data_IF_921989692530
#
_entry.id   IF_921989692530
#
_cell.length_a   1.000
_cell.length_b   1.000
_cell.length_c   1.000
_cell.angle_alpha   90.00
_cell.angle_beta   90.00
_cell.angle_gamma   90.00
#
_symmetry.space_group_name_H-M   'P 1'
#
loop_
_entity.id
_entity.type
_entity.pdbx_description
1 polymer ?
#
# COMPACT_ATOMS: atom_id res chain seq x y z
N UNK A 1 -25.29 -10.74 14.49
CA UNK A 1 -24.70 -9.66 14.36
C UNK A 1 -23.39 -10.02 13.05
N UNK A 2 -23.43 -9.63 11.88
CA UNK A 2 -22.04 -9.97 11.01
C UNK A 2 -21.14 -8.78 11.49
N UNK A 3 -19.74 -9.55 10.66
CA UNK A 3 -18.44 -8.99 11.17
C UNK A 3 -18.58 -7.63 10.44
N UNK A 4 -19.45 -7.17 9.53
CA UNK A 4 -19.82 -5.62 9.49
C UNK A 4 -20.29 -5.07 9.88
N UNK A 5 -21.03 -5.09 10.75
CA UNK A 5 -21.65 -4.39 11.80
C UNK A 5 -20.80 -3.90 13.21
N UNK A 6 -19.49 -4.61 13.41
CA UNK A 6 -18.58 -4.28 14.07
C UNK A 6 -17.26 -3.03 13.68
N UNK A 7 -17.65 -2.63 12.59
CA UNK A 7 -16.47 -1.45 11.28
C UNK A 7 -17.67 0.11 12.13
N UNK A 8 -17.01 0.76 12.62
CA UNK A 8 -17.48 2.31 12.74
C UNK A 8 -16.96 3.54 12.14
N UNK A 9 -17.71 3.70 11.82
CA UNK A 9 -17.28 5.76 10.84
C UNK A 9 -17.55 6.45 11.83
N UNK A 10 -16.57 7.28 12.75
CA UNK A 10 -17.21 7.77 13.64
C UNK A 10 -17.31 9.59 13.36
N UNK A 11 -16.76 9.69 12.15
CA UNK A 11 -17.44 11.03 11.25
C UNK A 11 -17.98 11.06 9.94
N UNK A 12 -18.83 9.88 10.03
CA UNK A 12 -19.64 9.61 8.96
C UNK A 12 -19.44 9.79 7.68
N UNK A 13 -20.11 11.03 6.96
CA UNK A 13 -19.78 10.69 5.81
C UNK A 13 -18.73 12.06 5.76
N UNK A 14 -18.35 12.61 6.63
CA UNK A 14 -17.47 13.61 6.68
C UNK A 14 -15.83 13.67 6.07
N UNK A 15 -15.60 14.78 5.16
CA UNK A 15 -14.22 13.93 4.50
C UNK A 15 -13.65 15.74 4.34
N UNK A 16 -12.03 15.95 4.54
CA UNK A 16 -11.91 17.00 4.58
C UNK A 16 -12.10 17.28 2.63
N UNK A 17 -12.28 19.07 2.57
CA UNK A 17 -12.55 19.15 1.37
C UNK A 17 -10.83 19.76 1.21
N UNK A 18 -10.43 19.72 -0.21
CA UNK A 18 -9.06 20.17 -0.71
C UNK A 18 -8.91 21.45 -0.54
N UNK A 19 -7.55 21.15 0.08
CA UNK A 19 -6.96 22.38 1.22
C UNK A 19 -7.72 22.52 2.30
N UNK A 20 -8.32 21.71 2.93
CA UNK A 20 -8.29 21.80 4.02
C UNK A 20 -8.20 21.02 5.09
N UNK A 21 -8.24 21.00 6.47
CA UNK A 21 -7.60 19.98 7.33
C UNK A 21 -8.66 19.74 8.33
N UNK A 22 -9.22 18.14 8.82
CA UNK A 22 -10.31 18.21 9.56
C UNK A 22 -9.60 17.26 10.76
N UNK A 23 -9.60 18.10 12.21
CA UNK A 23 -9.26 17.16 13.39
C UNK A 23 -9.99 16.29 13.59
N UNK A 24 -9.15 14.96 13.46
CA UNK A 24 -9.85 13.78 13.71
C UNK A 24 -9.01 13.16 15.64
N UNK A 25 -8.47 13.27 16.18
CA UNK A 25 -8.30 13.24 17.22
C UNK A 25 -7.43 14.39 17.97
N UNK A 26 -6.61 14.13 19.17
CA UNK A 26 -6.06 15.77 19.92
C UNK A 26 -4.65 15.43 19.24
N UNK A 27 -4.19 16.94 18.77
CA UNK A 27 -3.16 17.26 17.52
C UNK A 27 -3.17 16.30 16.34
N UNK A 28 -4.00 15.46 15.88
CA UNK A 28 -3.66 14.76 14.80
C UNK A 28 -5.06 15.18 13.61
N UNK A 29 -4.42 15.51 12.57
CA UNK A 29 -5.82 16.33 11.16
C UNK A 29 -5.38 15.59 10.30
N UNK A 30 -6.50 15.38 9.81
CA UNK A 30 -6.75 14.76 8.26
C UNK A 30 -6.72 15.49 7.03
N UNK A 31 -5.97 15.61 6.07
CA UNK A 31 -6.05 16.03 4.94
C UNK A 31 -6.11 14.95 3.97
N UNK A 32 -6.39 15.46 2.69
CA UNK A 32 -6.80 14.71 1.57
C UNK A 32 -6.07 15.50 0.13
N UNK A 33 -5.10 14.62 -0.48
CA UNK A 33 -4.59 14.92 -2.07
C UNK A 33 -5.32 14.14 -2.97
N UNK A 34 -5.42 14.25 -4.25
CA UNK A 34 -6.02 14.24 -5.19
C UNK A 34 -5.01 13.12 -5.60
N UNK A 35 -5.67 12.30 -6.55
CA UNK A 35 -5.13 11.24 -7.82
C UNK A 35 -5.41 10.72 -9.27
N UNK A 36 -4.52 11.10 -10.16
CA UNK A 36 -4.84 11.16 -11.52
C UNK A 36 -5.39 9.76 -12.34
N UNK A 37 -6.15 9.08 -11.03
CA UNK A 37 -6.63 7.85 -11.70
C UNK A 37 -7.94 7.04 -10.82
N UNK A 38 -8.34 6.25 -10.69
CA UNK A 38 -9.73 5.22 -10.49
C UNK A 38 -9.69 5.92 -8.77
N UNK A 39 -8.37 5.44 -8.12
CA UNK A 39 -8.73 6.26 -6.60
C UNK A 39 -8.33 7.18 -6.79
N UNK A 40 -9.02 8.06 -6.25
CA UNK A 40 -8.85 9.53 -6.87
C UNK A 40 -8.65 10.50 -5.65
N UNK A 41 -8.10 9.88 -4.50
CA UNK A 41 -7.50 10.16 -3.47
C UNK A 41 -6.50 9.51 -2.55
N UNK A 42 -5.72 10.52 -1.91
CA UNK A 42 -5.15 9.23 -0.56
C UNK A 42 -5.07 10.62 0.57
N UNK A 43 -5.53 10.08 1.96
CA UNK A 43 -5.47 10.76 2.52
C UNK A 43 -4.05 10.52 3.25
N UNK A 44 -3.81 11.77 3.99
CA UNK A 44 -2.27 12.60 4.46
C UNK A 44 -2.89 12.79 5.80
N UNK A 45 -1.40 12.86 6.95
CA UNK A 45 -1.81 13.22 8.54
C UNK A 45 -1.40 14.26 8.89
N UNK A 46 -1.13 15.16 9.36
CA UNK A 46 -0.30 16.07 9.92
C UNK A 46 -0.40 16.05 11.55
N UNK A 47 0.87 15.77 12.02
CA UNK A 47 0.55 15.76 14.15
C UNK A 47 1.10 16.75 14.29
N UNK A 48 0.47 17.18 14.86
CA UNK A 48 1.16 18.55 15.90
C UNK A 48 2.30 18.32 16.46
N UNK A 49 3.42 18.67 16.72
CA UNK A 49 4.48 18.79 16.94
C UNK A 49 5.23 19.59 17.63
N UNK A 50 5.18 19.87 18.76
CA UNK A 50 5.30 21.28 20.10
C UNK A 50 4.86 22.26 19.21
N UNK A 51 5.89 23.35 18.52
CA UNK A 51 5.83 23.81 18.07
C UNK A 51 5.44 23.99 16.63
N UNK A 52 5.47 23.09 15.87
CA UNK A 52 5.67 22.87 14.57
C UNK A 52 4.82 21.40 13.83
N UNK A 53 4.71 20.53 13.36
CA UNK A 53 4.42 19.46 12.67
C UNK A 53 5.42 18.61 12.02
N UNK A 54 5.13 17.65 12.05
CA UNK A 54 5.30 16.14 11.98
C UNK A 54 4.26 15.37 10.70
N UNK A 55 5.09 15.11 9.54
CA UNK A 55 3.74 14.82 7.79
C UNK A 55 4.08 13.52 8.31
N UNK A 56 3.05 12.66 8.04
CA UNK A 56 2.90 11.50 7.75
C UNK A 56 2.26 11.17 6.60
N UNK A 57 3.49 10.68 5.31
CA UNK A 57 2.81 10.55 3.69
C UNK A 57 2.72 12.33 3.05
N UNK A 58 2.82 11.92 1.64
CA UNK A 58 3.60 13.07 1.29
C UNK A 58 2.21 13.21 -0.22
N UNK A 59 1.83 12.47 -0.83
CA UNK A 59 0.85 12.70 -1.87
C UNK A 59 1.77 12.30 -2.89
N UNK A 60 0.99 12.14 -4.18
CA UNK A 60 1.45 11.73 -5.68
C UNK A 60 2.15 13.05 -6.32
N UNK A 61 3.63 12.54 -6.72
CA UNK A 61 4.41 14.22 -6.99
C UNK A 61 4.14 14.55 -8.35
N UNK A 62 2.94 15.89 -8.15
CA UNK A 62 2.59 16.64 -9.10
C UNK A 62 1.81 17.91 -8.72
N UNK A 63 1.60 18.70 -9.84
CA UNK A 63 1.23 20.72 -9.60
C UNK A 63 0.07 20.84 -8.57
N UNK A 64 -1.16 19.88 -9.18
CA UNK A 64 -2.42 19.60 -7.65
C UNK A 64 -1.99 19.52 -6.38
N UNK A 65 -1.32 18.33 -6.20
CA UNK A 65 -0.56 18.17 -5.04
C UNK A 65 0.05 18.90 -4.54
N UNK A 66 1.01 19.58 -5.09
CA UNK A 66 1.87 20.77 -4.69
C UNK A 66 1.26 21.91 -4.22
N UNK A 67 0.30 22.70 -5.00
CA UNK A 67 -0.61 23.80 -4.74
C UNK A 67 -1.71 23.98 -3.42
N UNK A 68 -1.79 22.48 -3.06
CA UNK A 68 -2.64 22.16 -2.03
C UNK A 68 -1.53 22.03 -1.01
N UNK A 69 -0.23 21.49 -0.93
CA UNK A 69 0.76 21.72 0.11
C UNK A 69 0.98 22.83 0.46
N UNK A 70 1.19 24.31 -0.31
CA UNK A 70 1.18 25.51 -0.56
C UNK A 70 0.20 26.16 0.90
N UNK A 71 -1.34 25.48 0.13
CA UNK A 71 -2.31 25.93 1.16
C UNK A 71 -2.17 25.51 2.17
N UNK A 72 -2.10 24.45 2.22
CA UNK A 72 -1.94 23.71 4.08
C UNK A 72 -1.08 24.47 5.25
N UNK A 73 0.56 24.72 4.35
CA UNK A 73 1.22 25.39 4.86
C UNK A 73 0.73 26.73 5.92
N UNK A 74 0.13 27.69 4.61
CA UNK A 74 -0.68 28.87 5.31
C UNK A 74 -2.04 28.70 6.04
N UNK A 75 -2.74 27.57 5.73
CA UNK A 75 -4.29 27.80 6.67
C UNK A 75 -3.60 26.55 8.00
N UNK A 76 -3.83 25.63 7.35
CA UNK A 76 -3.77 24.29 8.70
C UNK A 76 -2.62 24.15 9.71
N UNK A 77 -1.53 24.73 9.21
CA UNK A 77 -0.25 24.54 9.69
C UNK A 77 0.15 26.10 10.23
N UNK A 78 -0.81 27.15 9.62
CA UNK A 78 -0.19 28.51 9.90
C UNK A 78 0.92 28.51 10.04
N UNK A 79 2.03 28.62 8.89
CA UNK A 79 3.26 29.07 8.97
C UNK A 79 4.23 28.56 9.74
N UNK A 80 4.18 27.15 10.61
CA UNK A 80 4.28 26.45 11.76
C UNK A 80 5.59 25.95 10.85
N UNK A 81 6.49 25.18 11.49
CA UNK A 81 7.82 24.60 10.79
C UNK A 81 7.40 23.13 11.07
N UNK A 82 7.71 22.96 9.55
CA UNK A 82 7.42 20.97 9.64
C UNK A 82 9.09 20.43 10.46
N UNK A 83 9.17 19.88 11.45
CA UNK A 83 10.31 19.10 11.72
C UNK A 83 10.52 17.86 11.07
N UNK A 84 9.55 17.22 10.54
CA UNK A 84 9.93 15.56 10.31
C UNK A 84 8.78 15.63 9.34
N UNK A 85 9.14 14.58 8.32
CA UNK A 85 8.64 13.77 7.18
C UNK A 85 8.11 12.55 7.42
N UNK A 86 7.40 11.62 7.61
CA UNK A 86 7.51 10.20 7.64
C UNK A 86 6.90 9.90 6.65
N UNK A 87 7.33 8.88 5.69
CA UNK A 87 6.64 7.75 4.81
C UNK A 87 6.17 6.62 5.20
N UNK A 88 5.38 6.15 4.98
CA UNK A 88 4.93 4.63 5.47
C UNK A 88 6.05 3.72 4.53
N UNK A 89 5.47 4.10 3.00
CA UNK A 89 6.03 2.88 2.26
C UNK A 89 6.13 3.81 0.72
N UNK A 90 7.18 2.98 -0.23
CA UNK A 90 7.83 3.45 -1.46
C UNK A 90 6.55 4.18 -2.75
N UNK A 91 5.42 4.16 -2.78
CA UNK A 91 4.44 3.95 -3.84
C UNK A 91 4.26 5.37 -4.05
N UNK A 92 3.86 5.93 -5.30
CA UNK A 92 4.02 6.95 -5.76
C UNK A 92 3.19 7.84 -4.87
N UNK A 93 1.99 7.69 -4.44
CA UNK A 93 1.34 8.32 -3.49
C UNK A 93 1.54 8.53 -1.94
N UNK A 94 2.45 8.09 -2.19
CA UNK A 94 3.13 8.19 -0.59
C UNK A 94 4.32 8.88 0.19
N UNK A 95 4.87 8.83 -1.19
CA UNK A 95 6.61 9.04 -0.96
C UNK A 95 6.64 10.21 -2.30
N UNK A 96 5.79 10.38 -3.63
CA UNK A 96 5.85 11.33 -4.34
C UNK A 96 6.30 12.69 -4.41
N UNK A 97 5.58 13.38 -3.30
CA UNK A 97 5.84 14.94 -3.15
C UNK A 97 7.15 14.73 -1.78
N UNK A 98 7.56 14.17 -1.56
CA UNK A 98 8.85 13.91 -0.43
C UNK A 98 9.48 14.64 -0.45
N UNK A 99 10.93 14.87 -1.64
CA UNK A 99 11.74 15.67 -2.12
C UNK A 99 11.42 16.91 -1.90
N UNK A 100 9.92 17.05 -2.83
CA UNK A 100 9.23 18.14 -3.03
C UNK A 100 8.96 19.37 -1.03
N UNK A 101 8.99 18.33 -0.93
CA UNK A 101 8.54 18.86 0.89
C UNK A 101 9.43 19.42 1.18
N UNK A 102 10.70 18.58 1.46
CA UNK A 102 12.07 18.65 2.24
C UNK A 102 12.70 19.88 1.72
N UNK A 103 12.78 20.11 0.72
CA UNK A 103 13.44 21.63 -0.28
C UNK A 103 12.80 22.76 0.14
N UNK A 104 11.65 22.51 0.45
CA UNK A 104 10.82 23.64 1.46
C UNK A 104 10.70 23.90 3.10
N UNK A 105 10.87 22.68 3.71
CA UNK A 105 10.49 22.83 5.36
C UNK A 105 11.54 22.39 6.13
N UNK A 106 13.04 21.67 5.23
CA UNK A 106 14.33 21.45 6.05
C UNK A 106 14.22 20.43 6.89
N UNK A 107 12.95 19.92 7.00
CA UNK A 107 12.73 18.82 7.79
C UNK A 107 13.37 17.36 8.03
N UNK A 108 13.89 16.72 8.73
CA UNK A 108 14.14 15.13 8.94
C UNK A 108 12.98 14.55 8.24
N UNK A 109 13.75 13.53 7.18
CA UNK A 109 12.83 12.63 6.62
C UNK A 109 13.17 11.10 7.50
N UNK A 110 12.00 10.35 7.13
CA UNK A 110 12.11 8.98 7.70
C UNK A 110 11.17 8.15 7.01
N UNK A 111 11.93 6.70 6.93
CA UNK A 111 11.57 5.70 6.27
C UNK A 111 12.20 4.16 6.66
N UNK A 112 11.51 3.12 6.06
CA UNK A 112 12.15 2.07 6.03
C UNK A 112 13.11 1.86 5.16
N UNK A 113 13.92 1.40 5.47
CA UNK A 113 15.52 0.89 4.58
C UNK A 113 14.55 0.30 2.75
N UNK A 114 14.18 -0.79 3.38
CA UNK A 114 14.15 -1.25 1.95
C UNK A 114 12.70 -0.52 1.07
N UNK A 115 11.88 0.26 1.99
CA UNK A 115 11.12 1.37 0.91
C UNK A 115 11.73 2.16 0.52
N UNK A 116 12.88 3.37 1.14
CA UNK A 116 13.68 3.97 0.73
C UNK A 116 14.53 3.15 -0.54
N UNK A 117 15.18 2.15 -0.63
CA UNK A 117 15.68 1.47 -1.19
C UNK A 117 15.03 1.40 -2.54
N UNK A 118 13.58 0.64 -1.97
CA UNK A 118 12.97 0.29 -3.51
C UNK A 118 12.35 1.87 -4.11
N UNK A 119 12.22 3.08 -3.55
CA UNK A 119 11.42 3.75 -3.94
C UNK A 119 12.88 4.47 -5.31
N UNK A 120 13.97 4.34 -4.53
CA UNK A 120 15.22 4.92 -5.89
C UNK A 120 15.37 4.12 -6.82
N UNK A 121 14.85 2.34 -6.60
CA UNK A 121 14.99 1.43 -7.60
C UNK A 121 14.09 2.01 -8.58
N UNK A 122 12.76 2.00 -7.78
CA UNK A 122 11.69 2.05 -9.37
C UNK A 122 11.72 3.11 -9.99
N UNK A 123 12.65 4.58 -9.17
CA UNK A 123 12.56 5.64 -9.88
C UNK A 123 13.42 5.61 -10.98
N UNK A 124 14.81 4.80 -10.81
CA UNK A 124 15.57 4.94 -11.93
C UNK A 124 15.76 3.80 -12.61
N UNK A 125 14.42 2.95 -12.51
CA UNK A 125 14.62 1.56 -13.36
C UNK A 125 15.49 0.62 -13.08
N UNK A 126 15.74 -0.06 -12.28
CA UNK A 126 16.99 -0.49 -11.27
C UNK A 126 16.46 -1.54 -11.02
N UNK A 127 17.34 -2.70 -10.41
CA UNK A 127 16.79 -3.66 -9.34
C UNK A 127 15.00 -4.97 -10.35
N UNK A 128 15.33 -4.53 -11.33
CA UNK A 128 14.35 -5.41 -11.91
C UNK A 128 12.56 -4.63 -11.53
N UNK A 129 12.74 -3.47 -11.48
CA UNK A 129 11.44 -2.34 -11.42
C UNK A 129 11.47 -1.97 -12.96
N UNK A 130 12.11 -2.16 -13.68
CA UNK A 130 11.83 -1.81 -15.00
C UNK A 130 10.78 -2.50 -16.14
N UNK A 131 9.87 -1.56 -16.73
CA UNK A 131 9.08 -2.08 -17.31
C UNK A 131 9.47 -3.88 -18.16
N UNK A 132 10.60 -3.62 -19.20
CA UNK A 132 10.72 -4.68 -19.48
C UNK A 132 10.80 -6.00 -18.79
N UNK A 133 11.34 -6.21 -17.60
CA UNK A 133 11.36 -6.86 -16.72
C UNK A 133 10.14 -7.28 -16.06
N UNK A 134 9.29 -6.48 -16.11
CA UNK A 134 7.41 -6.39 -15.37
C UNK A 134 6.68 -7.16 -16.72
N UNK A 135 6.75 -6.79 -18.12
CA UNK A 135 6.12 -7.74 -19.10
C UNK A 135 6.55 -8.74 -18.96
N UNK A 136 8.11 -8.98 -19.10
CA UNK A 136 8.86 -10.48 -19.22
C UNK A 136 8.39 -11.38 -18.02
N UNK A 137 7.83 -10.87 -17.06
CA UNK A 137 7.32 -11.65 -15.88
C UNK A 137 6.10 -11.90 -16.24
N UNK A 138 5.20 -11.34 -16.60
CA UNK A 138 3.58 -11.74 -16.78
C UNK A 138 3.15 -12.08 -18.00
N UNK A 139 4.32 -11.69 -19.08
CA UNK A 139 3.99 -13.07 -20.24
C UNK A 139 4.82 -14.47 -19.76
N UNK A 140 5.39 -14.50 -18.68
CA UNK A 140 5.73 -16.20 -18.33
C UNK A 140 4.95 -16.47 -17.73
N UNK A 141 3.57 -15.80 -17.45
CA UNK A 141 2.44 -15.80 -16.18
C UNK A 141 1.37 -15.89 -16.89
N UNK A 142 1.50 -15.99 -18.54
CA UNK A 142 0.36 -16.32 -19.26
C UNK A 142 -0.46 -15.04 -20.17
N UNK A 143 -0.25 -13.88 -19.43
CA UNK A 143 -0.30 -12.90 -19.97
C UNK A 143 -0.30 -12.61 -21.54
N UNK A 144 -0.80 -12.14 -22.56
CA UNK A 144 -1.00 -11.79 -24.22
C UNK A 144 -0.20 -10.47 -24.02
N UNK A 145 0.83 -10.41 -23.46
CA UNK A 145 1.21 -8.93 -23.54
C UNK A 145 1.22 -7.68 -24.60
N UNK A 146 1.14 -8.16 -26.24
CA UNK A 146 1.01 -8.06 -27.52
C UNK A 146 -0.24 -7.49 -27.43
N UNK A 147 -1.47 -7.70 -26.88
CA UNK A 147 -2.84 -6.32 -26.97
C UNK A 147 -2.10 -4.96 -25.96
N UNK A 148 -1.14 -4.94 -25.47
CA UNK A 148 -1.04 -3.54 -24.86
C UNK A 148 -0.11 -2.49 -26.02
N UNK A 149 -0.73 -1.39 -25.86
CA UNK A 149 0.08 -0.27 -26.77
C UNK A 149 1.83 -0.35 -26.05
N UNK A 150 2.62 0.17 -27.36
CA UNK A 150 3.97 0.63 -26.86
C UNK A 150 3.73 1.24 -25.30
N UNK A 151 3.45 2.84 -25.58
CA UNK A 151 3.54 3.70 -24.30
C UNK A 151 2.83 2.50 -23.14
N UNK A 152 2.50 1.24 -23.01
CA UNK A 152 2.28 0.84 -21.80
C UNK A 152 3.02 -0.28 -21.42
N UNK A 153 4.33 -0.36 -22.44
CA UNK A 153 5.42 -1.63 -22.66
C UNK A 153 6.56 -1.13 -22.42
N UNK A 154 6.70 0.57 -22.17
CA UNK A 154 7.73 1.23 -22.19
C UNK A 154 7.97 2.36 -21.60
N UNK A 155 8.61 2.91 -20.90
CA UNK A 155 8.61 4.10 -19.91
C UNK A 155 8.48 3.61 -18.61
N UNK A 156 9.05 4.78 -17.93
CA UNK A 156 8.85 4.67 -16.45
C UNK A 156 7.61 5.41 -15.77
N UNK A 157 6.37 4.60 -15.47
CA UNK A 157 5.20 4.94 -15.07
C UNK A 157 5.65 5.54 -13.23
N UNK A 158 6.29 4.95 -12.76
CA UNK A 158 6.82 5.20 -11.14
C UNK A 158 7.44 6.57 -11.25
N UNK A 159 8.45 7.14 -11.72
CA UNK A 159 8.57 8.32 -11.87
C UNK A 159 7.81 9.60 -12.54
N UNK A 160 6.86 9.35 -13.09
CA UNK A 160 5.93 10.27 -13.27
C UNK A 160 5.15 10.69 -11.59
N UNK A 161 4.92 9.80 -10.87
CA UNK A 161 4.69 9.91 -9.44
C UNK A 161 5.60 10.41 -8.61
N UNK A 162 6.96 10.20 -8.94
CA UNK A 162 8.08 10.23 -8.15
C UNK A 162 8.98 11.23 -8.98
N UNK A 163 9.01 12.29 -9.17
CA UNK A 163 9.81 13.27 -9.68
C UNK A 163 11.28 13.34 -9.37
N UNK A 164 11.24 13.15 -7.85
CA UNK A 164 12.59 13.23 -7.23
C UNK A 164 12.55 12.66 -5.85
N UNK A 165 13.65 12.15 -5.51
CA UNK A 165 13.58 11.66 -3.93
C UNK A 165 14.48 12.10 -3.27
N UNK A 166 14.32 12.46 -1.96
CA UNK A 166 15.46 12.48 -0.46
C UNK A 166 16.60 11.28 -1.22
N UNK A 167 17.72 12.06 -0.86
CA UNK A 167 18.72 11.13 -0.75
C UNK A 167 19.82 10.75 0.19
N UNK A 168 19.04 11.02 1.54
CA UNK A 168 18.96 11.08 2.76
C UNK A 168 18.02 10.29 3.80
N UNK A 169 17.89 9.72 4.43
CA UNK A 169 16.96 9.33 5.55
C UNK A 169 17.64 8.49 7.10
N UNK A 170 16.63 9.26 7.66
CA UNK A 170 16.95 8.38 9.02
C UNK A 170 15.63 7.19 8.92
N UNK A 171 16.36 6.00 9.14
CA UNK A 171 15.83 4.84 9.53
C UNK A 171 14.83 4.39 10.33
N UNK A 172 13.40 4.08 9.66
CA UNK A 172 12.56 3.50 10.98
C UNK A 172 12.65 1.83 10.75
N UNK A 173 12.67 0.94 11.98
CA UNK A 173 12.15 0.04 12.20
C UNK A 173 11.58 -0.54 13.53
N UNK A 174 10.86 -1.72 12.80
CA UNK A 174 9.50 -2.17 14.17
C UNK A 174 10.00 -1.95 15.49
N UNK A 175 9.56 -1.62 16.23
CA UNK A 175 9.65 -1.00 17.99
C UNK A 175 10.52 -0.03 17.97
N UNK A 176 10.55 0.92 17.01
CA UNK A 176 11.04 2.80 17.29
C UNK A 176 10.05 3.02 17.73
N UNK A 177 10.07 4.11 18.59
CA UNK A 177 9.53 5.19 18.72
C UNK A 177 9.64 6.27 18.51
N UNK A 178 8.84 6.99 17.86
CA UNK A 178 8.90 8.60 17.35
C UNK A 178 8.57 9.69 18.47
N UNK A 179 8.79 10.41 19.25
CA UNK A 179 8.55 10.95 20.01
C UNK A 179 7.81 12.63 19.04
N UNK A 180 6.75 12.19 19.04
CA UNK A 180 5.46 13.51 18.46
C UNK A 180 4.71 14.28 19.00
N UNK A 181 4.55 15.57 19.30
CA UNK A 181 4.29 15.75 20.22
C UNK A 181 4.35 15.76 21.39
N UNK A 182 5.10 15.05 22.04
CA UNK A 182 5.22 14.92 23.43
C UNK A 182 4.52 13.22 23.55
N UNK A 183 4.63 12.63 22.60
CA UNK A 183 4.03 11.15 22.70
C UNK A 183 4.59 10.18 22.23
N UNK A 184 4.90 9.20 22.30
CA UNK A 184 5.44 7.95 21.64
C UNK A 184 4.56 7.78 20.72
N UNK A 185 5.14 7.47 19.32
CA UNK A 185 4.49 6.88 17.88
C UNK A 185 5.44 5.90 17.84
N UNK A 186 4.91 4.26 17.96
CA UNK A 186 5.11 2.85 18.01
C UNK A 186 5.44 2.96 16.22
N UNK A 187 6.67 2.35 15.88
CA UNK A 187 6.62 2.09 14.41
C UNK A 187 6.51 0.65 14.44
N UNK A 188 5.23 0.63 13.76
CA UNK A 188 4.96 -1.05 13.12
C UNK A 188 5.27 -1.16 12.25
N UNK A 189 6.27 -2.39 11.85
CA UNK A 189 6.71 -2.71 10.16
C UNK A 189 5.46 -3.66 10.22
N UNK A 190 4.93 -3.96 8.46
CA UNK A 190 4.61 -4.98 7.98
C UNK A 190 4.42 -5.04 6.37
N UNK A 191 4.01 -6.41 5.95
CA UNK A 191 4.92 -7.00 4.64
C UNK A 191 3.42 -7.10 4.23
N UNK A 192 4.07 -7.58 2.54
CA UNK A 192 3.45 -7.75 1.71
C UNK A 192 2.80 -7.06 0.73
N UNK A 193 2.06 -5.82 1.17
CA UNK A 193 1.68 -5.08 -0.05
C UNK A 193 2.88 -4.02 -0.70
N UNK A 194 3.58 -3.64 0.45
CA UNK A 194 4.68 -3.20 0.31
C UNK A 194 6.33 -4.22 1.02
N UNK A 195 7.01 -3.83 0.36
CA UNK A 195 8.19 -4.66 1.09
C UNK A 195 8.86 -4.70 2.85
N UNK A 196 8.69 -3.18 3.70
CA UNK A 196 8.36 -3.21 4.79
C UNK A 196 7.59 -1.73 4.99
N UNK A 197 6.44 -1.74 5.12
CA UNK A 197 5.24 -0.62 5.06
C UNK A 197 5.50 -0.46 6.63
N UNK A 198 5.98 0.91 7.05
CA UNK A 198 5.71 1.09 8.36
C UNK A 198 3.87 1.92 8.99
N UNK A 199 3.77 1.27 9.86
CA UNK A 199 2.34 1.76 10.63
C UNK A 199 2.82 2.13 11.24
N UNK A 200 1.65 3.45 12.26
CA UNK A 200 2.59 4.15 13.59
C UNK A 200 1.56 4.17 14.46
N UNK A 201 1.59 3.78 15.66
CA UNK A 201 0.84 3.65 16.69
C UNK A 201 0.79 4.61 17.97
N UNK A 202 -0.20 5.51 18.31
CA UNK A 202 0.12 5.73 19.56
C UNK A 202 -1.21 5.58 20.77
N UNK A 203 -0.33 4.97 21.78
CA UNK A 203 -0.90 4.42 22.66
C UNK A 203 -2.07 5.48 23.65
N UNK A 204 -1.43 6.29 23.91
CA UNK A 204 -1.58 7.67 24.64
C UNK A 204 -3.00 8.54 24.04
N UNK A 205 -2.60 8.25 22.45
CA UNK A 205 -4.18 9.03 21.68
C UNK A 205 -4.82 7.65 21.53
N UNK A 206 -5.06 6.62 21.20
CA UNK A 206 -5.46 5.48 20.87
C UNK A 206 -6.08 5.88 19.44
N UNK A 207 -4.62 6.12 18.63
CA UNK A 207 -4.45 6.23 17.38
C UNK A 207 -3.61 5.63 16.77
N UNK A 208 -4.42 4.61 15.45
CA UNK A 208 -3.35 4.18 14.46
C UNK A 208 -3.48 4.12 13.01
N UNK A 209 -2.04 4.69 13.06
CA UNK A 209 -1.90 5.35 11.13
C UNK A 209 -1.48 3.53 10.60
N UNK A 210 -2.45 3.10 10.00
CA UNK A 210 -2.78 1.95 9.18
C UNK A 210 -2.13 1.89 7.73
N UNK A 211 -1.54 3.36 7.60
CA UNK A 211 -1.17 3.33 5.85
C UNK A 211 -2.17 2.04 5.09
N UNK A 212 -1.75 1.59 3.85
CA UNK A 212 -2.53 0.80 3.25
C UNK A 212 -2.34 -0.54 3.40
N UNK A 213 -2.07 -1.00 5.03
CA UNK A 213 -1.71 -2.16 5.46
C UNK A 213 -3.46 -2.28 5.80
N UNK A 214 -4.19 -1.74 6.41
CA UNK A 214 -5.28 -2.06 6.64
C UNK A 214 -6.57 -0.76 6.08
N UNK A 215 -7.22 -1.37 5.24
CA UNK A 215 -8.02 0.19 4.46
C UNK A 215 -9.84 -0.51 5.03
N UNK A 216 -10.36 0.34 5.37
CA UNK A 216 -11.73 0.10 6.33
C UNK A 216 -12.53 -1.22 4.68
N UNK A 217 -12.55 -0.49 3.75
CA UNK A 217 -13.50 -0.91 2.72
C UNK A 217 -12.82 -1.72 1.32
N UNK A 218 -12.19 -1.49 0.93
CA UNK A 218 -11.39 -2.19 -0.04
C UNK A 218 -10.30 -2.90 0.59
N UNK A 219 -9.88 -4.09 -0.25
CA UNK A 219 -8.79 -5.35 0.20
C UNK A 219 -7.17 -3.75 -0.21
N UNK A 220 -6.44 -4.55 0.66
CA UNK A 220 -4.78 -3.65 0.33
C UNK A 220 -4.62 -4.70 -0.88
N UNK A 221 -4.18 -3.94 -2.06
CA UNK A 221 -3.22 -4.93 -2.98
C UNK A 221 -1.95 -5.46 -2.63
N UNK A 222 -1.86 -7.10 -2.81
CA UNK A 222 -1.30 -7.70 -2.34
C UNK A 222 -0.70 -8.79 -3.69
N UNK A 223 0.64 -8.11 -4.71
CA UNK A 223 1.12 -8.77 -5.58
C UNK A 223 2.49 -9.20 -5.44
N UNK A 224 2.76 -10.09 -6.44
CA UNK A 224 4.18 -10.92 -7.41
C UNK A 224 4.59 -9.71 -7.97
N UNK A 225 5.58 -8.85 -8.13
CA UNK A 225 6.28 -8.19 -9.42
C UNK A 225 7.75 -8.99 -10.35
N UNK A 226 8.09 -8.55 -11.28
CA UNK A 226 9.19 -8.88 -11.70
C UNK A 226 10.47 -9.05 -11.16
N UNK A 227 10.49 -7.78 -10.38
CA UNK A 227 11.39 -7.77 -9.48
C UNK A 227 11.80 -8.93 -8.32
N UNK A 228 10.71 -9.43 -7.67
CA UNK A 228 10.54 -10.37 -6.78
C UNK A 228 10.00 -11.55 -7.56
N UNK A 229 10.34 -12.31 -8.69
CA UNK A 229 9.62 -13.67 -9.28
C UNK A 229 9.21 -14.47 -8.71
N UNK A 230 9.50 -14.88 -7.63
CA UNK A 230 9.41 -16.00 -6.28
C UNK A 230 8.71 -15.55 -4.86
N UNK A 231 8.43 -14.60 -4.92
CA UNK A 231 8.12 -14.09 -3.45
C UNK A 231 6.95 -14.60 -2.90
N UNK A 232 6.54 -14.79 -2.03
CA UNK A 232 5.42 -15.10 -1.26
C UNK A 232 4.49 -14.20 -0.05
N UNK A 233 4.19 -12.79 -1.29
CA UNK A 233 3.90 -11.85 -0.47
C UNK A 233 2.45 -11.76 0.37
N UNK A 234 1.61 -12.73 -0.02
CA UNK A 234 0.08 -12.95 0.54
C UNK A 234 0.58 -13.63 2.16
N UNK A 235 1.29 -14.54 2.01
CA UNK A 235 1.93 -15.14 3.64
C UNK A 235 2.52 -13.60 3.94
N UNK A 236 3.26 -13.33 3.75
CA UNK A 236 3.97 -11.77 4.65
C UNK A 236 2.87 -10.96 5.42
N UNK A 237 1.29 -10.51 4.23
CA UNK A 237 0.91 -10.13 4.73
C UNK A 237 0.03 -10.53 5.67
N UNK A 238 0.04 -12.12 5.43
CA UNK A 238 -1.59 -12.94 6.66
C UNK A 238 -0.77 -13.19 8.03
N UNK A 239 0.84 -12.90 7.74
CA UNK A 239 1.74 -13.38 9.27
C UNK A 239 2.01 -11.94 9.85
N UNK A 240 2.00 -10.79 8.84
CA UNK A 240 1.97 -9.31 9.55
C UNK A 240 0.88 -8.96 9.87
N UNK A 241 -0.35 -9.19 10.04
CA UNK A 241 -1.37 -8.66 10.50
C UNK A 241 -1.37 -8.34 11.94
N UNK A 242 -0.96 -9.90 12.32
CA UNK A 242 -0.89 -10.16 13.68
C UNK A 242 0.04 -9.08 14.61
N UNK A 243 0.95 -8.56 14.25
CA UNK A 243 1.29 -7.40 14.61
C UNK A 243 0.64 -6.30 15.14
N UNK A 244 -0.41 -5.92 14.78
CA UNK A 244 -1.65 -5.27 15.10
C UNK A 244 -2.74 -6.04 16.33
N UNK A 245 -1.69 -6.79 17.22
CA UNK A 245 -3.11 -7.64 18.41
C UNK A 245 -2.85 -7.00 19.42
N UNK A 246 -1.92 -6.17 19.55
CA UNK A 246 -1.84 -5.39 21.11
C UNK A 246 -2.44 -3.79 20.31
N UNK A 247 -3.19 -3.28 19.42
CA UNK A 247 -3.84 -2.35 19.42
C UNK A 247 -5.15 -2.35 19.74
N UNK A 248 -5.71 -1.64 20.49
CA UNK A 248 -6.97 -2.12 21.22
C UNK A 248 -8.22 -1.96 20.30
N UNK A 249 -9.24 -2.28 20.84
CA UNK A 249 -10.36 -2.95 19.28
C UNK A 249 -10.87 -0.96 19.65
N UNK A 250 -11.01 -0.51 20.33
CA UNK A 250 -11.19 1.17 20.36
C UNK A 250 -10.44 1.92 19.57
N UNK A 251 -9.43 1.54 18.98
CA UNK A 251 -8.60 2.28 18.51
C UNK A 251 -9.17 3.28 17.28
N UNK A 252 -8.88 4.58 17.02
CA UNK A 252 -8.98 5.23 15.91
C UNK A 252 -7.97 5.14 14.68
N UNK A 253 -8.12 4.32 13.41
CA UNK A 253 -7.85 3.44 12.76
C UNK A 253 -7.42 4.84 11.61
N UNK A 254 -6.60 5.18 10.83
CA UNK A 254 -6.71 6.41 9.75
C UNK A 254 -5.43 5.79 8.62
N UNK A 255 -6.47 5.10 7.93
CA UNK A 255 -5.72 4.26 6.52
C UNK A 255 -5.97 5.14 5.36
N UNK A 256 -5.15 5.02 4.77
CA UNK A 256 -4.20 5.92 3.22
C UNK A 256 -5.76 6.52 2.29
N UNK A 257 -6.76 5.27 1.93
CA UNK A 257 -7.65 5.49 1.34
C UNK A 257 -8.86 5.47 2.39
N UNK A 258 -9.79 6.15 1.62
CA UNK A 258 -11.34 5.68 2.05
C UNK A 258 -11.73 6.62 3.67
N UNK A 259 -12.18 6.29 4.60
CA UNK A 259 -12.47 7.13 5.47
C UNK A 259 -11.63 6.91 6.82
N UNK A 260 -11.54 7.33 7.83
CA UNK A 260 -11.09 6.98 9.20
C UNK A 260 -12.17 6.23 9.90
N UNK A 261 -11.69 5.40 10.90
CA UNK A 261 -12.60 3.97 11.46
C UNK A 261 -12.37 3.43 13.06
N UNK A 262 -13.16 2.74 13.17
CA UNK A 262 -13.09 1.90 14.30
C UNK A 262 -13.46 0.75 13.78
N UNK A 263 -13.15 -0.36 14.96
CA UNK A 263 -13.01 -2.15 14.61
C UNK A 263 -11.65 -2.41 13.47
N UNK A 264 -10.40 -2.25 13.90
CA UNK A 264 -9.36 -2.70 13.44
C UNK A 264 -9.31 -4.05 13.45
N UNK A 265 -9.72 -4.86 14.56
CA UNK A 265 -9.38 -6.79 14.54
C UNK A 265 -10.69 -7.07 13.92
N UNK A 266 -12.11 -6.99 13.52
CA UNK A 266 -13.10 -7.44 12.85
C UNK A 266 -12.45 -7.23 11.29
N UNK A 267 -12.29 -5.90 11.27
CA UNK A 267 -11.71 -5.76 9.39
C UNK A 267 -10.35 -6.74 9.11
N UNK A 268 -9.08 -6.80 10.27
CA UNK A 268 -8.55 -7.97 9.85
C UNK A 268 -8.69 -9.00 9.81
N UNK A 269 -10.49 -9.65 10.66
CA UNK A 269 -10.79 -10.96 10.10
C UNK A 269 -11.58 -10.74 9.05
N UNK A 270 -12.11 -9.88 8.77
CA UNK A 270 -12.99 -9.71 6.77
C UNK A 270 -11.42 -10.18 5.69
N UNK A 271 -10.30 -9.14 5.88
CA UNK A 271 -9.02 -9.79 5.06
C UNK A 271 -9.10 -10.84 5.21
N UNK A 272 -8.76 -11.89 5.91
CA UNK A 272 -8.35 -13.05 6.15
C UNK A 272 -9.15 -13.84 5.22
N UNK A 273 -10.69 -13.80 5.62
CA UNK A 273 -11.32 -14.30 5.29
C UNK A 273 -11.43 -14.58 3.43
N UNK A 274 -11.87 -13.24 3.29
CA UNK A 274 -11.82 -12.34 2.02
C UNK A 274 -10.47 -13.92 1.26
N UNK A 275 -9.06 -13.40 1.92
CA UNK A 275 -8.42 -14.22 1.13
C UNK A 275 -8.43 -16.05 0.80
N UNK A 276 -8.74 -16.33 2.46
CA UNK A 276 -9.41 -17.48 2.34
C UNK A 276 -10.51 -18.05 1.09
N UNK A 277 -11.42 -17.33 1.09
CA UNK A 277 -12.37 -17.51 0.07
C UNK A 277 -11.32 -17.36 -1.32
N UNK A 278 -10.80 -17.22 -1.47
CA UNK A 278 -10.08 -16.86 -2.88
C UNK A 278 -9.27 -17.95 -3.10
N UNK A 279 -8.16 -18.32 -2.34
CA UNK A 279 -7.54 -19.16 -2.30
C UNK A 279 -8.52 -20.70 -2.84
N UNK A 280 -9.69 -20.85 -1.71
CA UNK A 280 -10.25 -21.92 -1.80
C UNK A 280 -10.69 -21.80 -3.84
N UNK A 281 -11.23 -20.92 -4.21
CA UNK A 281 -12.12 -20.80 -5.43
C UNK A 281 -10.63 -21.31 -6.72
N UNK A 282 -9.47 -20.72 -5.95
CA UNK A 282 -8.26 -21.26 -7.25
C UNK A 282 -7.98 -22.45 -6.85
N UNK A 283 -7.84 -23.25 -5.85
CA UNK A 283 -7.68 -24.69 -5.07
C UNK A 283 -8.68 -25.17 -6.19
N UNK A 284 -10.17 -25.13 -6.03
CA UNK A 284 -11.05 -25.78 -7.07
C UNK A 284 -10.87 -25.26 -8.23
N UNK A 285 -10.57 -24.55 -9.08
CA UNK A 285 -10.35 -24.10 -10.22
C UNK A 285 -9.06 -24.83 -11.18
N UNK A 286 -7.77 -24.71 -9.86
CA UNK A 286 -6.69 -25.87 -10.64
C UNK A 286 -6.91 -27.24 -10.42
N UNK A 287 -8.12 -27.91 -11.34
CA UNK A 287 -7.89 -29.23 -11.43
C UNK A 287 -7.27 -29.85 -13.06
N UNK A 288 -7.44 -28.21 -13.82
CA UNK A 288 -6.56 -28.78 -14.97
C UNK A 288 -5.65 -27.38 -14.44
N UNK A 289 -3.97 -27.80 -15.62
CA UNK A 289 -3.04 -26.82 -15.48
C UNK A 289 -4.15 -25.29 -15.57
N UNK A 290 -3.60 -24.52 -15.17
CA UNK A 290 -4.07 -22.91 -15.64
C UNK A 290 -2.74 -22.65 -15.47
N UNK A 291 -2.68 -21.08 -16.32
CA UNK A 291 -2.07 -19.75 -15.53
C UNK A 291 -2.53 -18.58 -15.06
N UNK A 292 -1.54 -17.75 -14.36
CA UNK A 292 -2.14 -16.74 -13.53
C UNK A 292 -2.93 -15.75 -14.46
N UNK A 293 -2.85 -15.79 -15.70
CA UNK A 293 -3.98 -14.86 -16.13
C UNK A 293 -4.83 -15.30 -16.03
N UNK A 294 -4.95 -16.80 -16.88
CA UNK A 294 -6.45 -17.74 -16.62
C UNK A 294 -7.49 -17.84 -15.23
N UNK A 295 -6.64 -17.49 -14.53
CA UNK A 295 -6.95 -18.01 -12.83
C UNK A 295 -7.68 -16.30 -12.27
N UNK A 296 -7.58 -14.81 -13.75
CA UNK A 296 -8.40 -14.11 -12.93
C UNK A 296 -9.61 -13.79 -12.87
N UNK A 297 -10.23 -14.56 -13.56
CA UNK A 297 -11.96 -14.09 -13.73
C UNK A 297 -12.50 -15.31 -12.16
N UNK A 298 -11.68 -16.60 -11.87
CA UNK A 298 -11.90 -17.01 -10.68
C UNK A 298 -11.63 -15.92 -9.66
N UNK A 299 -11.23 -14.83 -9.26
CA UNK A 299 -11.09 -13.57 -8.55
C UNK A 299 -11.36 -13.10 -8.64
N UNK A 300 -11.40 -12.04 -9.71
CA UNK A 300 -12.15 -10.87 -10.16
C UNK A 300 -13.48 -11.17 -11.14
N UNK A 301 -15.12 -10.74 -10.82
CA UNK A 301 -15.87 -11.16 -11.39
C UNK A 301 -16.26 -9.59 -12.55
N UNK A 302 -15.52 -8.58 -12.19
CA UNK A 302 -15.73 -7.59 -13.20
C UNK A 302 -14.90 -7.35 -14.43
N UNK A 303 -15.05 -6.77 -15.05
CA UNK A 303 -14.19 -6.44 -16.30
C UNK A 303 -13.10 -5.45 -15.76
N UNK A 304 -11.99 -5.67 -16.27
CA UNK A 304 -10.78 -4.77 -15.30
C UNK A 304 -10.05 -4.27 -17.15
N UNK A 305 -10.05 -2.97 -16.92
CA UNK A 305 -8.63 -2.28 -17.76
C UNK A 305 -7.67 -2.71 -17.85
N UNK A 306 -7.25 -1.79 -18.66
CA UNK A 306 -5.41 -2.57 -19.01
C UNK A 306 -4.33 -2.03 -17.61
N UNK A 307 -5.34 -0.66 -17.07
CA UNK A 307 -4.17 -0.89 -15.63
C UNK A 307 -4.98 -1.66 -14.42
N UNK A 308 -5.71 -2.04 -14.35
CA UNK A 308 -6.18 -2.70 -13.46
C UNK A 308 -5.93 -4.20 -13.38
N UNK A 309 -5.96 -4.93 -14.70
CA UNK A 309 -5.35 -5.98 -15.13
C UNK A 309 -3.74 -6.51 -14.68
N UNK A 310 -3.30 -5.43 -14.63
CA UNK A 310 -1.48 -5.90 -13.91
C UNK A 310 -1.60 -5.48 -13.13
N UNK A 311 -2.50 -4.94 -11.89
CA UNK A 311 -2.56 -5.35 -10.59
C UNK A 311 -3.47 -6.50 -10.37
N UNK A 312 -4.30 -6.76 -11.19
CA UNK A 312 -4.78 -8.31 -10.84
C UNK A 312 -4.21 -9.06 -11.09
N UNK A 313 -3.16 -9.31 -12.10
CA UNK A 313 -1.82 -10.00 -12.90
C UNK A 313 -1.10 -10.73 -11.13
N UNK A 314 -0.66 -9.13 -10.98
CA UNK A 314 0.09 -9.41 -9.20
C UNK A 314 -0.18 -10.39 -8.38
N UNK A 315 -1.68 -10.21 -8.27
CA UNK A 315 -2.58 -10.56 -7.40
C UNK A 315 -3.20 -12.38 -7.60
N UNK A 316 -3.50 -12.62 -8.69
CA UNK A 316 -3.19 -13.77 -9.06
C UNK A 316 -1.80 -14.51 -8.76
N UNK A 317 -1.16 -13.81 -9.41
CA UNK A 317 0.16 -14.75 -9.24
C UNK A 317 0.73 -14.70 -7.63
N UNK A 318 0.57 -13.82 -6.77
CA UNK A 318 0.45 -14.05 -4.78
C UNK A 318 -0.12 -15.32 -4.42
N UNK A 319 -1.57 -15.43 -4.85
CA UNK A 319 -2.19 -16.29 -4.55
C UNK A 319 -1.80 -17.72 -4.65
N UNK A 320 -1.37 -17.76 -6.34
CA UNK A 320 -1.12 -19.12 -6.60
C UNK A 320 -0.17 -19.73 -6.18
N UNK A 321 0.93 -18.39 -6.02
CA UNK A 321 2.02 -19.06 -5.12
C UNK A 321 1.82 -19.06 -3.35
N UNK A 322 0.86 -18.43 -2.79
CA UNK A 322 0.86 -18.86 -1.89
C UNK A 322 0.13 -20.60 -1.48
N UNK A 323 -0.49 -20.41 -2.65
CA UNK A 323 -1.03 -22.10 -2.75
C UNK A 323 0.19 -22.98 -3.16
N UNK A 324 1.20 -22.65 -3.37
CA UNK A 324 2.16 -23.18 -4.34
C UNK A 324 3.32 -23.43 -2.77
N UNK A 325 3.33 -22.49 -2.34
CA UNK A 325 4.48 -22.45 -1.24
C UNK A 325 3.46 -23.56 0.36
N UNK A 326 2.23 -23.69 0.35
CA UNK A 326 1.83 -24.30 0.84
C UNK A 326 1.74 -25.81 0.53
N UNK A 327 1.92 -26.30 -0.94
CA UNK A 327 2.19 -27.54 -1.00
C UNK A 327 0.42 -28.25 -1.83
N UNK A 328 -0.50 -27.17 -2.00
CA UNK A 328 -1.52 -27.40 -2.04
C UNK A 328 -1.75 -27.25 -3.61
N UNK A 329 -0.97 -26.89 -4.50
CA UNK A 329 -0.09 -26.23 -6.08
C UNK A 329 1.04 -26.94 -5.95
N UNK A 330 0.90 -27.32 -7.23
CA UNK A 330 1.88 -27.71 -7.91
C UNK A 330 2.22 -26.91 -9.68
N UNK A 331 3.46 -26.25 -9.33
CA UNK A 331 3.94 -25.53 -10.46
C UNK A 331 4.53 -26.14 -11.62
N UNK A 332 4.29 -25.84 -12.99
CA UNK A 332 4.52 -26.62 -14.35
C UNK A 332 4.90 -25.73 -14.81
N UNK A 333 6.24 -25.50 -15.99
CA UNK A 333 6.26 -24.65 -16.84
C UNK A 333 6.19 -25.83 -18.54
N UNK A 334 5.65 -24.95 -19.56
CA UNK A 334 5.43 -25.38 -20.55
C UNK A 334 5.10 -24.64 -21.55
N UNK A 335 6.17 -24.50 -22.32
CA UNK A 335 6.45 -23.90 -23.52
C UNK A 335 7.28 -22.22 -22.84
N UNK A 336 7.85 -22.56 -22.08
CA UNK A 336 8.72 -20.79 -21.30
C UNK A 336 6.93 -20.21 -20.58
N UNK A 337 5.82 -20.84 -20.16
CA UNK A 337 4.55 -20.23 -19.33
C UNK A 337 4.25 -21.54 -18.56
N UNK A 338 4.38 -20.34 -17.19
CA UNK A 338 3.77 -21.43 -15.60
C UNK A 338 2.90 -21.36 -15.82
N UNK A 339 2.42 -22.50 -15.60
CA UNK A 339 0.67 -22.98 -15.07
C UNK A 339 1.10 -23.53 -13.83
N UNK A 340 -0.06 -24.02 -13.15
CA UNK A 340 -0.73 -24.79 -11.79
C UNK A 340 -1.71 -25.00 -11.85
N UNK A 341 -1.05 -26.40 -11.15
CA UNK A 341 -2.46 -27.34 -10.89
C UNK A 341 -2.72 -28.15 -9.31
N UNK A 342 -3.70 -28.52 -9.32
CA UNK A 342 -3.97 -29.76 -7.90
C UNK A 342 -2.66 -30.35 -7.26
N UNK A 343 -2.03 -30.40 -6.55
CA UNK A 343 -1.10 -31.16 -6.56
C UNK A 343 -1.75 -32.42 -5.98
N UNK A 344 -3.16 -32.80 -5.52
CA UNK A 344 -3.63 -33.99 -5.09
C UNK A 344 -4.01 -34.66 -6.66
N UNK A 345 -3.72 -34.41 -7.75
CA UNK A 345 -4.47 -34.93 -9.17
C UNK A 345 -2.71 -35.70 -9.80
N UNK A 346 -1.63 -35.94 -9.39
CA UNK A 346 -0.59 -36.55 -9.18
C UNK A 346 -0.44 -38.00 -9.08
N UNK A 347 -1.27 -38.86 -9.49
CA UNK A 347 -1.12 -40.09 -9.31
C UNK A 347 -1.61 -41.09 -10.67
#
# INVERSE_FOLDING_TARGET
>A
MGLHDEIAYPLGDTLPQPGEALRVADGVWWIRMPLPFALDHINLWLLQDGDGWTIVDTGYGFEATWSLWERHFDQAMQGRRVRNVVVTHYHPDHVGSAAWLLERTEAGFWMTTSEFLSAHAARDDTGGFDRPTGIAFFARNGLDVSRFPEKMRTGNRYARGVPSLPKQYRRLMHGDKLSIGGHDWEVITVFGHAPEHAALWCAAKNVLISGDQVLPRITTNVGVWGNQPEANPLALFLNSLDRFSHVPHEALVLPSHDRVFRGLHPRIAQLREHHERRLERLLEGCTNPITAYEAIPLLFKRQLDDHQLMFAMGESIAHLHYLHHEGKLRRIEESHVRRYVSATQAR
#
